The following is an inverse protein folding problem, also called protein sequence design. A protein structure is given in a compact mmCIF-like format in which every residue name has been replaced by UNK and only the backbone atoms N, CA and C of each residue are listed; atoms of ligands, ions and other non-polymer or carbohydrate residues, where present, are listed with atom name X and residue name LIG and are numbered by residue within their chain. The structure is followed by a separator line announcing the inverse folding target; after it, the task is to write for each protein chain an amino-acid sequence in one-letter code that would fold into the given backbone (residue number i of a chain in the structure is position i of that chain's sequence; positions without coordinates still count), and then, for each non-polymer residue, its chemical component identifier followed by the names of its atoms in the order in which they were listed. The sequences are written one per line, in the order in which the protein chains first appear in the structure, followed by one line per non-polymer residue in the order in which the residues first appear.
data_IF_329667281131
#
_entry.id   IF_329667281131
#
_cell.length_a   1.000
_cell.length_b   1.000
_cell.length_c   1.000
_cell.angle_alpha   90.00
_cell.angle_beta   90.00
_cell.angle_gamma   90.00
#
_symmetry.space_group_name_H-M   'P 1'
#
loop_
_entity.id
_entity.type
_entity.pdbx_description
1 polymer ?
#
# COMPACT_ATOMS: atom_id res chain seq x y z
N UNK A 1 -5.62 -0.80 2.96
CA UNK A 1 -7.08 -0.72 1.88
C UNK A 1 -6.63 -1.83 0.94
N UNK A 2 -7.92 -2.53 0.51
CA UNK A 2 -7.43 -3.91 0.44
C UNK A 2 -8.05 -3.58 -0.90
N UNK A 3 -7.99 -4.38 -2.34
CA UNK A 3 -8.59 -4.22 -3.59
C UNK A 3 -9.88 -5.66 -3.47
N UNK A 4 -10.77 -4.91 -3.98
CA UNK A 4 -11.77 -5.36 -4.40
C UNK A 4 -12.05 -6.48 -4.97
N UNK A 5 -10.08 -6.57 -5.62
CA UNK A 5 -10.52 -8.02 -7.02
C UNK A 5 -9.56 -8.81 -5.57
N UNK A 6 -9.20 -9.25 -4.67
CA UNK A 6 -9.13 -10.42 -3.98
C UNK A 6 -9.97 -11.31 -3.73
N UNK A 7 -9.85 -12.86 -4.27
CA UNK A 7 -11.50 -13.92 -4.33
C UNK A 7 -11.39 -14.11 -2.66
N UNK A 8 -10.79 -13.41 -1.68
CA UNK A 8 -11.39 -13.69 -0.62
C UNK A 8 -12.49 -12.85 0.15
N UNK A 9 -13.18 -11.96 -0.32
CA UNK A 9 -14.30 -11.02 -0.17
C UNK A 9 -15.50 -10.90 -0.74
N UNK A 10 -15.64 -12.39 -0.93
CA UNK A 10 -16.96 -12.26 -2.12
C UNK A 10 -17.90 -12.70 -0.82
N UNK A 11 -17.78 -13.25 0.34
CA UNK A 11 -19.00 -13.07 1.64
C UNK A 11 -19.06 -11.98 2.26
N UNK A 12 -18.44 -10.90 2.37
CA UNK A 12 -18.11 -9.96 3.57
C UNK A 12 -18.38 -8.30 3.17
N UNK A 13 -19.14 -8.45 2.11
CA UNK A 13 -19.51 -6.81 1.46
C UNK A 13 -20.04 -5.84 2.77
N UNK A 14 -21.37 -6.73 2.95
CA UNK A 14 -22.39 -6.47 3.77
C UNK A 14 -21.77 -6.04 5.16
N UNK A 15 -21.13 -6.30 6.38
CA UNK A 15 -20.44 -5.96 7.60
C UNK A 15 -19.29 -5.06 7.21
N UNK A 16 -18.36 -4.91 6.01
CA UNK A 16 -17.66 -3.91 5.87
C UNK A 16 -17.80 -2.34 5.39
N UNK A 17 -19.27 -2.14 4.68
CA UNK A 17 -19.95 -1.02 4.42
C UNK A 17 -20.41 -0.84 6.04
N UNK A 18 -21.62 -1.32 6.68
CA UNK A 18 -22.02 -1.21 7.91
C UNK A 18 -20.68 -0.65 8.58
N UNK A 19 -19.12 -1.40 8.78
CA UNK A 19 -18.44 -0.73 9.82
C UNK A 19 -17.98 0.98 9.60
N UNK A 20 -17.36 1.17 8.06
CA UNK A 20 -17.35 2.57 7.02
C UNK A 20 -18.00 3.34 7.85
N UNK A 21 -19.87 3.09 7.34
CA UNK A 21 -20.40 3.95 8.01
C UNK A 21 -20.45 4.56 9.27
N UNK A 22 -20.06 3.57 10.36
CA UNK A 22 -20.52 3.74 11.95
C UNK A 22 -18.66 4.47 12.49
N UNK A 23 -17.90 4.13 11.44
CA UNK A 23 -16.54 4.49 11.79
C UNK A 23 -16.39 6.49 10.92
N UNK A 24 -17.36 6.76 10.28
CA UNK A 24 -17.57 8.01 9.79
C UNK A 24 -16.47 8.34 8.67
N UNK A 25 -16.01 7.35 7.95
CA UNK A 25 -15.37 7.05 6.89
C UNK A 25 -15.65 6.86 5.75
N UNK A 26 -15.50 7.99 4.68
CA UNK A 26 -15.57 8.45 3.27
C UNK A 26 -15.12 7.19 2.48
N UNK A 27 -15.41 6.19 2.21
CA UNK A 27 -14.96 5.94 0.83
C UNK A 27 -14.66 6.85 -0.51
N UNK A 28 -13.27 6.80 -0.74
CA UNK A 28 -13.22 7.04 -2.13
C UNK A 28 -13.54 6.38 -3.30
N UNK A 29 -14.19 6.87 -4.23
CA UNK A 29 -14.18 6.00 -5.83
C UNK A 29 -12.21 5.79 -5.78
N UNK A 30 -11.92 4.33 -6.36
CA UNK A 30 -10.82 3.96 -6.77
C UNK A 30 -11.00 3.30 -7.92
N UNK A 31 -10.43 4.13 -9.01
CA UNK A 31 -10.17 2.98 -10.54
C UNK A 31 -9.55 1.67 -9.89
N UNK A 32 -10.11 0.59 -10.77
CA UNK A 32 -9.84 -0.44 -11.11
C UNK A 32 -8.25 -0.39 -11.73
N UNK A 33 -7.65 -1.37 -11.26
CA UNK A 33 -6.03 -1.65 -11.98
C UNK A 33 -5.23 -0.40 -11.35
N UNK A 34 -5.56 0.36 -10.97
CA UNK A 34 -4.46 1.64 -10.59
C UNK A 34 -3.50 1.55 -9.33
N UNK A 35 -2.25 -0.31 -9.44
CA UNK A 35 -1.71 -0.23 -8.46
C UNK A 35 -0.60 0.98 -8.56
N UNK A 36 -0.61 1.36 -9.77
CA UNK A 36 0.49 3.08 -10.03
C UNK A 36 -0.31 4.03 -8.75
N UNK A 37 -1.11 3.61 -8.43
CA UNK A 37 -1.51 4.52 -7.04
C UNK A 37 -1.54 4.30 -6.12
N UNK A 38 -1.53 3.07 -6.08
CA UNK A 38 -1.72 2.15 -4.93
C UNK A 38 -0.58 2.90 -3.61
N UNK A 39 -0.43 3.98 -2.73
CA UNK A 39 0.69 3.86 -2.32
C UNK A 39 1.33 3.03 -0.71
N UNK A 40 0.35 1.85 -0.89
CA UNK A 40 0.69 1.04 0.07
C UNK A 40 1.89 0.00 -0.92
N UNK A 41 1.58 0.29 -2.25
CA UNK A 41 2.90 -0.99 -2.48
C UNK A 41 3.73 -0.70 -2.66
N UNK A 42 4.33 1.15 -2.59
CA UNK A 42 5.52 1.58 -2.43
C UNK A 42 6.34 1.56 -1.35
N UNK A 43 4.95 1.31 -0.53
CA UNK A 43 5.56 1.32 1.03
C UNK A 43 6.22 -0.10 1.19
N UNK A 44 5.43 -1.01 0.54
CA UNK A 44 6.11 -2.45 0.93
C UNK A 44 7.38 -2.74 -0.20
N UNK A 45 7.63 -2.01 -1.16
CA UNK A 45 8.40 -2.26 -1.80
C UNK A 45 9.84 -1.71 -1.47
N UNK A 46 9.54 -0.30 -0.32
CA UNK A 46 10.67 0.40 0.31
C UNK A 46 11.18 -0.76 1.78
N UNK A 47 9.97 -1.45 2.07
CA UNK A 47 9.74 -2.59 3.76
C UNK A 47 11.02 -3.61 2.71
N UNK A 48 10.64 -4.32 1.71
CA UNK A 48 11.31 -5.54 1.33
C UNK A 48 12.58 -5.06 0.87
N UNK A 49 13.33 -3.72 0.27
CA UNK A 49 14.29 -3.02 -0.23
C UNK A 49 15.44 -3.31 1.36
N UNK A 50 14.78 -2.21 2.66
CA UNK A 50 15.32 -2.73 3.69
C UNK A 50 15.11 -4.08 4.04
N UNK A 51 14.52 -4.63 4.41
CA UNK A 51 14.48 -6.19 4.75
C UNK A 51 15.88 -7.13 3.97
N UNK A 52 15.70 -6.62 2.86
CA UNK A 52 16.73 -7.46 2.29
C UNK A 52 17.97 -6.69 2.18
N UNK A 53 18.31 -5.69 2.39
CA UNK A 53 19.45 -5.04 2.85
C UNK A 53 20.37 -5.24 4.18
N UNK A 54 19.45 -6.35 4.87
CA UNK A 54 19.98 -6.58 6.03
C UNK A 54 21.03 -7.40 5.74
N UNK A 55 22.16 -7.45 6.96
CA UNK A 55 23.30 -8.77 6.69
C UNK A 55 22.89 -10.09 7.00
N UNK A 56 21.86 -9.87 7.58
CA UNK A 56 21.45 -11.68 8.17
C UNK A 56 19.89 -11.70 7.79
N UNK A 57 19.67 -13.13 7.01
CA UNK A 57 18.57 -13.55 6.96
C UNK A 57 17.81 -14.10 8.06
N UNK A 58 17.07 -14.16 8.65
CA UNK A 58 15.54 -14.96 9.42
C UNK A 58 15.82 -16.09 9.07
N UNK A 59 16.29 -17.09 10.58
CA UNK A 59 16.36 -18.42 10.55
C UNK A 59 15.15 -18.96 10.46
N UNK A 60 13.99 -18.28 10.82
CA UNK A 60 12.72 -18.71 10.92
C UNK A 60 11.64 -17.45 10.89
N UNK A 61 10.58 -17.99 10.65
CA UNK A 61 9.16 -17.28 11.01
C UNK A 61 9.31 -15.83 11.64
N UNK A 62 9.45 -16.44 12.47
CA UNK A 62 9.48 -15.65 14.46
C UNK A 62 10.33 -14.43 14.16
N UNK A 63 11.45 -15.08 13.80
CA UNK A 63 12.71 -13.51 13.56
C UNK A 63 11.95 -12.99 11.97
N UNK A 64 11.71 -13.36 11.17
CA UNK A 64 11.32 -12.97 10.32
C UNK A 64 9.90 -11.75 10.33
N UNK A 65 9.28 -11.88 10.99
CA UNK A 65 8.17 -11.21 11.70
C UNK A 65 8.78 -9.99 12.50
N UNK A 66 9.49 -10.12 13.34
CA UNK A 66 10.43 -9.31 14.42
C UNK A 66 11.19 -8.30 13.34
N UNK A 67 11.83 -8.83 12.21
CA UNK A 67 12.48 -8.11 11.87
C UNK A 67 11.17 -7.54 10.89
N UNK A 68 10.52 -7.72 10.32
CA UNK A 68 9.41 -6.33 9.89
C UNK A 68 9.19 -5.30 10.39
N UNK A 69 8.87 -6.05 11.85
CA UNK A 69 8.60 -4.67 12.59
C UNK A 69 9.34 -3.59 13.05
N UNK A 70 10.47 -4.09 13.19
CA UNK A 70 11.69 -2.95 13.10
C UNK A 70 12.30 -2.27 11.91
N UNK A 71 12.32 -3.43 10.71
CA UNK A 71 12.37 -2.31 9.38
C UNK A 71 11.16 -1.26 9.30
N UNK A 72 9.80 -1.48 9.34
CA UNK A 72 8.67 -0.95 9.73
C UNK A 72 8.98 0.76 10.14
N UNK A 73 9.38 0.18 11.79
CA UNK A 73 9.47 1.28 12.62
C UNK A 73 10.43 2.09 12.28
N UNK A 74 11.56 1.97 11.39
CA UNK A 74 12.63 2.42 11.08
C UNK A 74 12.63 2.76 9.51
N UNK A 75 11.18 3.03 9.05
CA UNK A 75 10.75 3.84 8.01
C UNK A 75 11.18 4.98 7.80
N UNK A 76 11.83 5.91 7.24
CA UNK A 76 11.90 7.45 7.46
C UNK A 76 10.57 8.36 7.31
N UNK A 77 10.03 8.93 8.02
CA UNK A 77 8.72 10.06 8.02
C UNK A 77 8.73 10.83 6.78
N UNK A 78 9.89 11.08 6.36
CA UNK A 78 10.31 12.01 5.57
C UNK A 78 9.66 11.28 4.26
N UNK A 79 9.94 10.07 3.99
CA UNK A 79 9.78 8.87 2.97
C UNK A 79 8.24 8.98 2.66
N UNK A 80 7.73 8.80 3.89
CA UNK A 80 6.01 8.78 3.92
C UNK A 80 5.77 9.99 2.92
N UNK A 81 5.91 11.07 3.68
CA UNK A 81 5.62 12.38 3.43
C UNK A 81 5.54 12.56 1.82
N UNK A 82 6.70 12.28 1.44
CA UNK A 82 7.25 12.66 -0.01
C UNK A 82 6.40 11.82 -0.93
N UNK A 83 5.71 10.33 -0.49
CA UNK A 83 5.19 9.40 -1.19
C UNK A 83 3.89 10.11 -1.40
N UNK A 84 3.01 10.85 0.02
CA UNK A 84 1.91 11.14 -0.14
C UNK A 84 1.98 12.83 -1.19
N UNK A 85 2.87 13.52 -0.89
CA UNK A 85 2.79 14.36 -1.87
C UNK A 85 3.23 14.21 -3.31
N UNK A 86 3.29 12.98 -3.91
CA UNK A 86 4.39 12.39 -4.71
C UNK A 86 2.53 12.40 -5.41
N UNK A 87 1.52 11.92 -5.03
CA UNK A 87 0.18 11.12 -5.13
C UNK A 87 -0.55 12.22 -6.60
N UNK A 88 -0.40 13.67 -6.47
CA UNK A 88 -1.05 14.83 -7.32
C UNK A 88 -0.16 14.30 -8.84
N UNK A 89 1.22 14.28 -8.91
CA UNK A 89 1.79 14.18 -10.16
C UNK A 89 1.47 12.75 -10.59
N UNK A 90 1.36 11.49 -9.99
CA UNK A 90 1.35 10.43 -10.30
C UNK A 90 -0.61 10.38 -10.71
N UNK A 91 -1.34 11.09 -9.66
CA UNK A 91 -2.64 10.93 -10.45
C UNK A 91 -2.97 12.19 -11.91
N UNK A 92 -1.70 13.32 -12.19
CA UNK A 92 -1.81 13.63 -13.15
C UNK A 92 -1.30 12.74 -14.44
N UNK A 93 -0.17 11.64 -14.18
CA UNK A 93 0.82 10.94 -14.97
C UNK A 93 -0.31 9.86 -15.86
N UNK A 94 -1.34 9.34 -14.82
CA UNK A 94 -2.01 8.69 -15.20
C UNK A 94 -3.15 9.31 -15.97
N UNK A 95 -3.45 10.29 -15.98
CA UNK A 95 -4.51 11.03 -16.97
C UNK A 95 -3.84 11.40 -18.53
N UNK A 96 -2.78 11.57 -17.97
CA UNK A 96 -2.13 11.56 -19.82
C UNK A 96 -1.59 10.79 -20.09
N UNK A 97 -1.20 9.28 -19.51
CA UNK A 97 -1.50 7.68 -20.07
C UNK A 97 -2.60 6.98 -20.43
N UNK A 98 -3.81 8.09 -20.12
CA UNK A 98 -4.85 7.06 -20.37
C UNK A 98 -5.35 6.15 -19.58
N UNK A 99 -4.97 5.96 -17.72
CA UNK A 99 -5.13 4.90 -17.43
C UNK A 99 -3.78 3.83 -17.66
N UNK A 100 -3.26 4.02 -18.37
CA UNK A 100 -1.65 3.07 -18.77
C UNK A 100 -0.51 3.42 -17.38
N UNK A 101 0.31 2.48 -17.63
CA UNK A 101 1.10 2.22 -16.72
C UNK A 101 2.04 3.52 -16.81
N UNK A 102 2.53 4.06 -15.75
CA UNK A 102 3.11 5.09 -15.21
C UNK A 102 4.63 4.32 -14.48
N UNK A 103 5.46 5.26 -15.10
CA UNK A 103 6.89 4.79 -14.55
C UNK A 103 7.17 5.19 -13.32
N UNK A 104 7.54 4.21 -12.89
CA UNK A 104 8.39 4.43 -11.01
C UNK A 104 10.07 4.61 -11.12
#
# INVERSE_FOLDING_TARGET
MLLPHVPLFRGTIFPVEELLENEDITRKDWPAYSSDLNLIEHLWDALGRCIAARLYHPENTQHFKQMMIEEWARLPQEMLYQLVLSMRRRCQATIVVRGGHIPY
#
